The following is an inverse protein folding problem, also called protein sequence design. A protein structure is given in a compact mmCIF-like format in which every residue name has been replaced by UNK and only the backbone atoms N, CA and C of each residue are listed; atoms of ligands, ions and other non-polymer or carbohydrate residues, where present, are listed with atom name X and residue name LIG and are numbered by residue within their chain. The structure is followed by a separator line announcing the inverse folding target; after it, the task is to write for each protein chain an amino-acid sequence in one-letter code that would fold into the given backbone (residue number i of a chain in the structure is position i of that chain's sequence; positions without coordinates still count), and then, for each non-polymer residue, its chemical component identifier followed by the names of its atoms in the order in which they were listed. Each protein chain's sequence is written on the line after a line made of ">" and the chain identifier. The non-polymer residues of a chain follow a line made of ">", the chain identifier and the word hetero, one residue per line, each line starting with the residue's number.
data_IF_905651381797
#
_entry.id   IF_905651381797
#
_cell.length_a   1.000
_cell.length_b   1.000
_cell.length_c   1.000
_cell.angle_alpha   90.00
_cell.angle_beta   90.00
_cell.angle_gamma   90.00
#
_symmetry.space_group_name_H-M   'P 1'
#
loop_
_entity.id
_entity.type
_entity.pdbx_description
1 polymer ?
#
# COMPACT_ATOMS: atom_id res chain seq x y z
N UNK A 1 10.96 -5.25 32.27
CA UNK A 1 10.86 -5.60 31.02
C UNK A 1 11.14 -4.71 30.03
N UNK A 2 12.41 -4.35 29.25
CA UNK A 2 12.86 -3.47 28.62
C UNK A 2 11.36 -3.51 27.37
N UNK A 3 10.83 -2.45 27.16
CA UNK A 3 10.00 -2.49 25.78
C UNK A 3 10.97 -2.39 24.60
N UNK A 4 10.91 -3.24 23.89
CA UNK A 4 11.68 -2.95 22.55
C UNK A 4 11.25 -2.42 21.70
N UNK A 5 11.95 -1.20 21.12
CA UNK A 5 10.99 -0.46 20.32
C UNK A 5 10.67 -1.17 19.27
N UNK A 6 9.10 -0.08 18.71
CA UNK A 6 8.37 -0.88 18.01
C UNK A 6 9.36 -0.79 16.93
N UNK A 7 10.01 0.37 16.29
CA UNK A 7 11.15 0.21 15.12
C UNK A 7 11.86 -1.47 14.96
N UNK A 8 12.27 -1.34 16.34
CA UNK A 8 13.13 -2.70 16.11
C UNK A 8 12.29 -4.10 16.37
N UNK A 9 11.18 -4.20 16.75
CA UNK A 9 10.28 -5.60 16.87
C UNK A 9 9.98 -5.21 15.47
N UNK A 10 9.75 -4.63 14.30
CA UNK A 10 9.74 -5.12 13.08
C UNK A 10 10.86 -5.55 12.09
N UNK A 11 12.11 -4.80 12.78
CA UNK A 11 13.25 -5.52 12.04
C UNK A 11 13.31 -7.16 12.35
N UNK A 12 13.16 -7.54 13.53
CA UNK A 12 13.29 -8.56 14.17
C UNK A 12 11.95 -9.94 13.38
N UNK A 13 10.76 -9.44 13.46
CA UNK A 13 9.54 -9.94 12.93
C UNK A 13 10.10 -10.26 11.02
N UNK A 14 10.50 -9.38 10.03
CA UNK A 14 11.27 -9.17 9.12
C UNK A 14 11.96 -10.50 8.62
N UNK A 15 13.02 -10.48 9.84
CA UNK A 15 14.26 -11.58 9.72
C UNK A 15 13.48 -13.06 10.08
N UNK A 16 12.66 -13.25 11.32
CA UNK A 16 11.51 -14.48 11.40
C UNK A 16 11.09 -14.86 9.96
N UNK A 17 10.13 -13.65 9.63
CA UNK A 17 9.66 -14.39 8.14
C UNK A 17 9.88 -14.98 7.36
N UNK A 18 11.44 -13.99 6.93
CA UNK A 18 12.33 -14.45 5.99
C UNK A 18 13.53 -16.09 6.30
N UNK A 19 14.27 -15.76 7.39
CA UNK A 19 14.82 -17.17 7.90
C UNK A 19 14.07 -17.87 8.45
N UNK A 20 13.32 -18.27 9.58
CA UNK A 20 12.50 -18.77 9.95
C UNK A 20 11.28 -19.39 9.40
N UNK A 21 10.45 -19.00 9.28
CA UNK A 21 9.38 -18.77 8.05
C UNK A 21 9.42 -19.28 6.62
N UNK A 22 10.43 -18.64 6.55
CA UNK A 22 10.37 -19.01 4.67
C UNK A 22 9.80 -18.67 3.79
N UNK A 23 8.65 -17.44 4.10
CA UNK A 23 7.52 -17.08 3.61
C UNK A 23 8.25 -16.15 1.84
N UNK A 24 8.19 -16.76 0.69
CA UNK A 24 8.36 -16.57 -0.44
C UNK A 24 8.18 -14.86 -0.72
N UNK A 25 7.00 -14.52 -0.19
CA UNK A 25 6.30 -13.18 -0.60
C UNK A 25 6.49 -11.90 0.33
N UNK A 26 7.41 -12.11 1.71
CA UNK A 26 7.51 -11.12 2.27
C UNK A 26 9.06 -10.78 2.42
N UNK A 27 10.43 -11.46 1.53
CA UNK A 27 11.84 -10.78 1.64
C UNK A 27 12.01 -9.90 1.13
N UNK A 28 12.15 -8.93 1.85
CA UNK A 28 12.75 -7.26 1.46
C UNK A 28 12.09 -7.18 0.11
N UNK A 29 10.98 -5.99 0.38
CA UNK A 29 10.66 -5.40 -0.72
C UNK A 29 11.47 -4.18 -1.25
N UNK A 30 12.57 -4.90 -2.44
CA UNK A 30 13.14 -4.10 -2.99
C UNK A 30 12.47 -3.25 -4.40
N UNK A 31 12.44 -2.27 -4.18
CA UNK A 31 11.50 -1.88 -5.41
C UNK A 31 12.45 -1.63 -6.66
N UNK A 32 11.66 -2.06 -7.82
CA UNK A 32 12.76 -1.76 -9.28
C UNK A 32 12.97 -0.37 -9.72
N UNK A 33 12.23 0.78 -8.91
CA UNK A 33 12.96 1.77 -9.06
C UNK A 33 14.23 2.76 -8.31
N UNK A 34 14.16 1.62 -7.35
CA UNK A 34 15.33 1.70 -5.80
C UNK A 34 16.43 1.33 -6.87
N UNK A 35 17.18 2.24 -7.20
CA UNK A 35 18.67 1.56 -7.67
C UNK A 35 19.75 0.98 -6.59
N UNK A 36 21.12 1.25 -6.75
CA UNK A 36 22.22 1.64 -5.98
C UNK A 36 21.87 2.05 -4.80
N UNK A 37 22.10 1.41 -3.54
CA UNK A 37 22.73 2.71 -1.89
C UNK A 37 22.46 3.72 -2.28
N UNK A 38 23.57 3.90 -2.85
CA UNK A 38 24.59 5.80 -3.44
C UNK A 38 24.11 6.09 -4.34
N UNK A 39 23.46 5.86 -5.20
CA UNK A 39 21.98 6.21 -6.47
C UNK A 39 21.06 7.09 -5.71
N UNK A 40 20.72 8.23 -6.31
CA UNK A 40 19.16 8.81 -6.35
C UNK A 40 17.99 8.14 -6.70
N UNK A 41 17.62 7.35 -5.94
CA UNK A 41 16.19 6.84 -6.38
C UNK A 41 15.33 7.45 -7.68
N UNK A 42 15.32 6.15 -8.83
CA UNK A 42 14.20 6.92 -9.95
C UNK A 42 12.89 7.54 -9.71
N UNK A 43 12.67 8.74 -10.55
CA UNK A 43 11.89 9.37 -10.00
C UNK A 43 10.17 8.30 -10.84
N UNK A 44 9.23 8.43 -10.09
CA UNK A 44 7.72 7.84 -9.97
C UNK A 44 7.27 8.41 -11.06
N UNK A 45 6.51 8.50 -12.11
CA UNK A 45 5.40 9.05 -12.57
C UNK A 45 4.42 9.68 -11.99
N UNK A 46 4.04 10.71 -11.82
CA UNK A 46 2.68 11.41 -11.02
C UNK A 46 1.65 10.63 -10.84
N UNK A 47 1.58 9.99 -12.24
CA UNK A 47 0.21 9.31 -12.27
C UNK A 47 0.01 7.70 -11.05
N UNK A 48 1.50 7.36 -10.81
CA UNK A 48 1.45 6.30 -10.03
C UNK A 48 1.67 6.71 -8.32
N UNK A 49 0.23 7.69 -8.16
CA UNK A 49 0.28 7.69 -6.63
C UNK A 49 -0.20 6.48 -5.47
N UNK A 50 0.67 6.63 -4.85
CA UNK A 50 -0.02 5.92 -3.44
C UNK A 50 -1.27 5.77 -2.80
N UNK A 51 -1.58 4.59 -2.55
CA UNK A 51 -2.77 4.25 -2.60
C UNK A 51 -3.62 4.63 -2.90
N UNK A 52 -3.59 4.81 -4.66
CA UNK A 52 -4.43 5.30 -5.53
C UNK A 52 -5.03 3.96 -5.61
N UNK A 53 -6.41 4.28 -6.60
CA UNK A 53 -7.14 2.50 -6.72
C UNK A 53 -7.36 2.97 -8.52
N UNK A 54 -7.06 2.15 -9.15
CA UNK A 54 -7.50 2.01 -10.41
C UNK A 54 -8.73 1.37 -10.35
N UNK A 55 -9.74 2.57 -11.26
CA UNK A 55 -10.90 2.26 -11.39
C UNK A 55 -11.31 0.98 -12.46
N UNK A 56 -11.99 0.29 -12.60
CA UNK A 56 -12.88 -0.75 -13.69
C UNK A 56 -12.02 -0.69 -14.89
N UNK A 57 -11.42 -1.47 -15.44
CA UNK A 57 -10.89 -1.33 -16.45
C UNK A 57 -11.56 -0.72 -18.00
N UNK A 58 -12.00 0.15 -18.25
CA UNK A 58 -13.40 0.40 -19.50
C UNK A 58 -13.15 -0.99 -20.79
N UNK A 59 -11.88 -1.61 -20.96
CA UNK A 59 -11.88 -2.13 -22.05
C UNK A 59 -12.88 -3.25 -22.04
N UNK A 60 -13.05 -4.36 -20.60
CA UNK A 60 -13.38 -5.23 -20.24
C UNK A 60 -14.66 -5.46 -20.95
N UNK A 61 -15.20 -6.35 -21.54
CA UNK A 61 -16.71 -6.45 -22.04
C UNK A 61 -17.56 -6.48 -21.18
N UNK A 62 -18.56 -5.61 -20.89
CA UNK A 62 -20.04 -5.75 -20.15
C UNK A 62 -21.10 -6.31 -20.40
N UNK A 63 -21.44 -7.11 -19.88
CA UNK A 63 -22.71 -7.80 -20.02
C UNK A 63 -24.18 -6.92 -20.67
N UNK A 64 -24.91 -7.02 -21.35
CA UNK A 64 -25.68 -6.39 -21.70
C UNK A 64 -26.95 -6.73 -21.10
N UNK A 65 -28.30 -6.05 -20.84
CA UNK A 65 -29.47 -6.53 -19.91
C UNK A 65 -29.66 -6.62 -21.10
N UNK A 66 -30.78 -8.14 -21.25
CA UNK A 66 -31.79 -8.53 -21.88
C UNK A 66 -32.83 -8.37 -21.37
N UNK A 67 -33.96 -7.49 -22.24
CA UNK A 67 -35.01 -7.36 -21.57
C UNK A 67 -36.29 -8.16 -21.48
N UNK A 68 -36.03 -9.45 -22.66
CA UNK A 68 -36.99 -10.34 -22.81
C UNK A 68 -36.67 -11.55 -21.97
N UNK A 69 -35.48 -11.44 -21.45
CA UNK A 69 -35.40 -12.53 -20.60
C UNK A 69 -35.24 -11.77 -18.92
N UNK A 70 -34.43 -10.72 -18.89
CA UNK A 70 -34.72 -9.78 -17.85
C UNK A 70 -33.39 -10.56 -17.26
N UNK A 71 -32.42 -10.81 -17.72
CA UNK A 71 -31.10 -11.02 -17.30
C UNK A 71 -29.85 -10.37 -18.26
N UNK A 72 -28.65 -10.46 -17.21
CA UNK A 72 -27.69 -9.84 -18.03
C UNK A 72 -26.87 -11.59 -19.20
N UNK A 73 -26.25 -10.78 -20.32
CA UNK A 73 -25.92 -11.64 -21.10
C UNK A 73 -24.55 -11.26 -21.78
N UNK A 74 -23.56 -11.58 -22.07
CA UNK A 74 -22.22 -11.66 -22.63
C UNK A 74 -22.59 -11.81 -24.38
N UNK A 75 -22.73 -10.59 -25.10
CA UNK A 75 -22.88 -11.06 -26.58
C UNK A 75 -22.05 -11.85 -27.15
N UNK A 76 -22.57 -13.08 -27.97
CA UNK A 76 -21.43 -14.19 -28.37
C UNK A 76 -20.35 -13.25 -29.33
N UNK A 77 -18.73 -14.06 -28.84
CA UNK A 77 -17.95 -13.26 -30.07
C UNK A 77 -18.31 -13.59 -30.61
N UNK A 78 -18.13 -12.97 -32.02
CA UNK A 78 -17.59 -13.33 -33.14
C UNK A 78 -16.42 -13.51 -33.32
N UNK A 79 -16.13 -14.79 -33.62
CA UNK A 79 -14.62 -15.27 -33.39
C UNK A 79 -13.35 -14.19 -33.41
N UNK A 80 -12.43 -14.60 -32.52
CA UNK A 80 -11.18 -13.77 -32.55
C UNK A 80 -10.38 -13.16 -33.34
N UNK A 81 -11.18 -13.64 -34.75
CA UNK A 81 -10.08 -13.67 -35.90
C UNK A 81 -10.54 -12.53 -36.96
N UNK A 82 -12.04 -11.92 -36.39
CA UNK A 82 -12.63 -11.07 -37.38
C UNK A 82 -12.76 -11.26 -38.51
N UNK A 83 -12.84 -12.49 -38.36
CA UNK A 83 -13.69 -13.30 -39.72
C UNK A 83 -14.60 -14.10 -39.66
N UNK A 84 -15.71 -14.27 -40.21
CA UNK A 84 -16.68 -15.23 -40.41
C UNK A 84 -16.44 -16.41 -40.43
N UNK A 85 -16.44 -17.22 -39.59
CA UNK A 85 -16.38 -18.81 -39.25
C UNK A 85 -17.01 -19.45 -40.66
N UNK A 86 -16.47 -19.59 -41.82
CA UNK A 86 -17.28 -20.35 -42.33
C UNK A 86 -17.89 -21.51 -42.13
N UNK A 87 -18.78 -21.90 -42.03
CA UNK A 87 -19.65 -23.07 -41.47
C UNK A 87 -18.38 -24.01 -43.01
N UNK A 88 -18.09 -25.43 -42.38
CA UNK A 88 -17.67 -26.46 -43.03
C UNK A 88 -18.83 -27.02 -44.01
N UNK A 89 -18.84 -27.48 -44.88
CA UNK A 89 -19.69 -28.45 -46.09
C UNK A 89 -19.93 -29.74 -45.51
N UNK A 90 -21.37 -29.79 -45.36
CA UNK A 90 -21.76 -30.82 -44.12
C UNK A 90 -21.52 -30.76 -42.87
N UNK A 91 -21.98 -29.61 -42.32
CA UNK A 91 -21.78 -29.48 -40.89
C UNK A 91 -22.87 -28.69 -40.50
N UNK A 92 -23.90 -28.42 -41.23
CA UNK A 92 -25.09 -27.78 -40.92
C UNK A 92 -26.24 -28.73 -40.85
N UNK A 93 -26.34 -28.77 -39.55
CA UNK A 93 -27.89 -29.69 -39.04
C UNK A 93 -29.50 -29.01 -39.60
N UNK A 94 -29.33 -28.32 -40.87
CA UNK A 94 -30.39 -29.07 -41.67
C UNK A 94 -31.95 -27.92 -40.99
N UNK A 95 -31.92 -27.31 -40.07
CA UNK A 95 -33.35 -26.75 -39.72
C UNK A 95 -34.16 -27.88 -38.86
N UNK A 96 -33.44 -29.06 -38.23
CA UNK A 96 -33.90 -30.16 -37.53
C UNK A 96 -34.49 -28.91 -36.30
N UNK A 97 -36.04 -28.75 -36.28
CA UNK A 97 -36.84 -28.23 -35.00
C UNK A 97 -37.12 -29.47 -34.18
N UNK A 98 -36.11 -30.09 -33.82
CA UNK A 98 -36.70 -31.38 -32.26
C UNK A 98 -36.82 -30.72 -31.23
N UNK A 99 -37.81 -30.67 -30.21
CA UNK A 99 -37.74 -30.02 -28.61
C UNK A 99 -36.33 -30.75 -28.11
N UNK A 100 -36.05 -31.98 -28.48
CA UNK A 100 -35.34 -33.10 -27.97
C UNK A 100 -33.58 -33.05 -27.71
N UNK A 101 -33.61 -32.15 -29.05
CA UNK A 101 -32.11 -31.74 -29.29
C UNK A 101 -31.54 -31.27 -27.98
N UNK A 102 -30.45 -31.70 -27.33
CA UNK A 102 -29.43 -30.97 -26.24
C UNK A 102 -29.08 -29.90 -26.96
N UNK A 103 -29.53 -28.81 -26.95
CA UNK A 103 -28.76 -27.86 -27.74
C UNK A 103 -27.43 -27.73 -26.97
N UNK A 104 -26.42 -28.06 -28.25
CA UNK A 104 -24.76 -27.99 -27.81
C UNK A 104 -24.46 -26.39 -26.49
N UNK A 105 -24.16 -27.55 -25.12
CA UNK A 105 -23.89 -26.48 -24.17
C UNK A 105 -22.92 -25.82 -24.68
N UNK A 106 -23.12 -24.49 -24.93
CA UNK A 106 -21.65 -23.49 -25.61
C UNK A 106 -21.32 -23.65 -24.01
N UNK A 107 -19.58 -24.68 -24.24
CA UNK A 107 -18.64 -24.23 -23.23
C UNK A 107 -19.21 -22.94 -22.27
N UNK A 108 -19.62 -23.01 -20.75
CA UNK A 108 -20.43 -23.15 -19.74
C UNK A 108 -20.16 -21.51 -20.16
N UNK A 109 -21.30 -21.17 -20.72
CA UNK A 109 -22.11 -19.71 -20.89
C UNK A 109 -21.49 -18.71 -19.28
N UNK A 110 -20.33 -18.11 -19.11
CA UNK A 110 -19.92 -17.57 -18.03
C UNK A 110 -21.10 -16.95 -17.29
N UNK A 111 -21.48 -16.90 -16.45
CA UNK A 111 -23.08 -15.92 -15.86
C UNK A 111 -22.45 -14.85 -15.52
N UNK A 112 -22.63 -13.97 -16.01
CA UNK A 112 -22.26 -12.43 -15.70
C UNK A 112 -22.36 -12.37 -13.93
N UNK A 113 -20.83 -12.24 -13.42
CA UNK A 113 -21.19 -11.90 -12.28
C UNK A 113 -20.17 -10.15 -12.14
N UNK A 114 -20.60 -9.86 -11.46
CA UNK A 114 -20.21 -8.15 -10.85
C UNK A 114 -18.61 -8.52 -11.24
N UNK A 115 -17.79 -8.02 -11.86
CA UNK A 115 -16.09 -7.77 -11.98
C UNK A 115 -15.76 -7.88 -9.87
N UNK A 116 -14.62 -8.47 -10.15
CA UNK A 116 -13.94 -8.47 -8.77
C UNK A 116 -13.46 -7.16 -8.17
N UNK A 117 -14.24 -6.17 -6.96
CA UNK A 117 -13.69 -4.73 -6.83
C UNK A 117 -12.32 -4.61 -6.71
N UNK A 118 -11.61 -5.96 -5.78
CA UNK A 118 -10.37 -5.78 -5.61
C UNK A 118 -10.37 -4.87 -3.87
N UNK A 119 -11.37 -4.51 -3.15
CA UNK A 119 -11.39 -3.86 -2.71
C UNK A 119 -10.48 -3.87 -1.18
N UNK A 120 -10.16 -5.62 -1.15
CA UNK A 120 -8.59 -6.10 -0.08
C UNK A 120 -7.27 -6.25 -0.74
N UNK A 121 -7.48 -5.88 -2.40
CA UNK A 121 -5.91 -6.00 -2.59
C UNK A 121 -5.07 -4.85 -2.27
N UNK A 122 -4.30 -5.44 -1.86
CA UNK A 122 -3.09 -4.39 -1.68
C UNK A 122 -3.12 -3.41 -3.01
N UNK A 123 -2.78 -2.43 -2.61
CA UNK A 123 -1.98 -1.18 -3.48
C UNK A 123 -1.18 -0.74 -3.65
N UNK A 124 -0.41 -0.28 -5.08
CA UNK A 124 0.84 0.69 -5.32
C UNK A 124 1.32 1.16 -4.22
N UNK A 125 2.43 0.85 -3.75
CA UNK A 125 2.81 1.72 -3.08
C UNK A 125 4.79 1.71 -3.37
N UNK A 126 4.78 3.05 -4.40
CA UNK A 126 5.89 2.86 -4.86
C UNK A 126 6.60 4.04 -4.29
N UNK A 127 8.46 4.20 -4.08
CA UNK A 127 9.00 4.30 -3.29
C UNK A 127 9.54 6.32 -3.38
N UNK A 128 8.32 6.78 -3.61
CA UNK A 128 8.11 7.64 -4.14
C UNK A 128 7.61 9.11 -2.75
N UNK A 129 8.08 8.35 -2.03
CA UNK A 129 7.94 9.50 -0.58
C UNK A 129 8.78 10.61 -0.02
N UNK A 130 8.32 11.88 0.44
CA UNK A 130 9.20 12.63 0.55
C UNK A 130 10.40 12.70 1.84
N UNK A 131 10.08 11.59 2.43
CA UNK A 131 11.37 10.77 3.41
C UNK A 131 12.39 10.74 2.78
N UNK A 132 12.19 9.78 1.60
CA UNK A 132 13.23 9.04 0.62
C UNK A 132 14.29 10.33 0.29
N UNK A 133 13.32 11.12 -0.47
CA UNK A 133 14.02 12.46 -1.13
C UNK A 133 15.14 13.31 0.01
N UNK A 134 14.33 13.53 1.37
CA UNK A 134 14.81 14.09 1.69
C UNK A 134 16.19 13.46 2.43
N UNK A 135 16.06 12.33 3.22
CA UNK A 135 17.27 11.30 3.45
C UNK A 135 18.27 11.10 1.97
N UNK A 136 17.88 11.07 1.01
CA UNK A 136 19.52 10.60 -0.05
C UNK A 136 19.65 12.54 -0.48
N UNK A 137 19.15 12.97 -0.05
CA UNK A 137 19.81 14.66 -0.48
C UNK A 137 20.71 14.91 1.08
N UNK A 138 20.28 14.17 1.94
CA UNK A 138 21.31 14.35 3.28
C UNK A 138 20.78 16.02 4.32
N UNK A 139 19.40 16.35 4.16
CA UNK A 139 18.75 17.54 4.28
C UNK A 139 18.45 17.41 6.09
N UNK A 140 18.59 15.78 6.17
CA UNK A 140 17.56 15.21 7.87
C UNK A 140 18.68 15.61 8.76
N UNK A 141 18.47 15.74 10.15
CA UNK A 141 18.88 16.22 10.79
C UNK A 141 19.31 14.76 11.38
N UNK A 142 19.26 13.55 11.02
CA UNK A 142 19.26 12.17 11.66
C UNK A 142 20.77 11.16 10.87
N UNK A 143 21.16 10.38 11.73
CA UNK A 143 22.30 9.56 11.64
C UNK A 143 21.91 8.39 12.35
N UNK A 144 22.14 7.19 11.40
CA UNK A 144 21.99 5.76 12.57
C UNK A 144 23.49 5.78 13.37
N UNK A 145 23.27 5.52 14.84
CA UNK A 145 23.80 4.59 15.79
C UNK A 145 24.10 3.34 15.53
N UNK A 146 25.03 2.87 15.41
CA UNK A 146 25.09 1.35 15.18
C UNK A 146 25.35 0.96 16.95
N UNK A 147 24.99 0.28 18.03
CA UNK A 147 25.46 0.12 19.12
C UNK A 147 24.89 -1.44 19.19
N UNK A 148 26.17 -2.04 19.49
CA UNK A 148 26.47 -3.71 19.52
C UNK A 148 25.02 -4.33 19.91
N UNK A 149 24.05 -3.83 20.35
CA UNK A 149 23.14 -4.76 20.68
C UNK A 149 21.76 -4.12 20.10
N UNK A 150 21.78 -2.90 19.75
CA UNK A 150 20.58 -2.27 18.83
C UNK A 150 20.86 -0.85 18.34
N UNK A 151 20.69 -1.13 17.00
CA UNK A 151 20.66 0.39 16.42
C UNK A 151 19.87 1.41 16.82
N UNK A 152 19.93 2.77 17.15
CA UNK A 152 19.43 4.03 17.47
C UNK A 152 19.66 4.83 16.60
N UNK A 153 18.70 5.90 16.59
CA UNK A 153 18.87 6.89 16.22
C UNK A 153 19.66 8.23 16.87
N UNK A 154 20.54 8.87 16.04
CA UNK A 154 21.44 9.56 16.87
C UNK A 154 21.23 10.92 15.92
N UNK A 155 20.78 12.14 16.43
CA UNK A 155 20.19 13.25 16.30
C UNK A 155 21.12 14.33 16.51
N UNK A 156 21.27 14.74 14.99
CA UNK A 156 22.44 15.76 15.02
C UNK A 156 21.82 17.00 15.43
N UNK A 157 20.69 17.44 15.35
CA UNK A 157 20.42 18.48 16.42
C UNK A 157 19.39 18.32 17.62
N UNK A 158 19.54 19.04 18.84
CA UNK A 158 18.26 18.59 19.92
C UNK A 158 16.77 18.80 18.95
N UNK A 159 16.08 17.58 19.66
CA UNK A 159 14.56 17.29 18.78
C UNK A 159 13.45 18.57 19.11
N UNK A 160 13.98 19.22 20.51
CA UNK A 160 13.12 20.18 21.06
C UNK A 160 13.29 21.65 20.64
N UNK A 161 14.72 21.66 19.31
CA UNK A 161 14.83 22.80 19.22
C UNK A 161 14.52 22.78 17.32
N UNK A 162 14.01 21.50 16.80
CA UNK A 162 13.32 20.85 15.98
C UNK A 162 12.03 21.70 15.35
N UNK A 163 12.19 22.20 14.33
CA UNK A 163 11.00 22.34 13.73
C UNK A 163 9.98 21.31 12.85
N UNK A 164 8.63 21.24 13.84
CA UNK A 164 7.88 20.34 13.56
C UNK A 164 6.65 20.23 12.70
N UNK A 165 6.63 21.39 12.40
CA UNK A 165 6.14 21.99 10.49
C UNK A 165 6.59 21.49 9.19
N UNK A 166 7.80 21.58 9.52
CA UNK A 166 9.06 20.94 8.06
C UNK A 166 8.91 19.44 8.41
N UNK A 167 10.02 18.95 9.65
CA UNK A 167 10.26 17.77 9.69
C UNK A 167 9.00 16.39 10.00
N UNK A 168 8.08 16.98 10.71
CA UNK A 168 7.19 15.71 11.13
C UNK A 168 6.13 14.90 10.42
N UNK A 169 5.66 16.03 9.13
CA UNK A 169 5.28 15.31 7.77
C UNK A 169 5.64 14.92 7.25
N UNK A 170 6.90 14.94 6.85
CA UNK A 170 8.04 13.81 6.22
C UNK A 170 8.25 12.51 7.04
N UNK A 171 8.34 12.99 8.56
CA UNK A 171 8.65 11.30 8.77
C UNK A 171 7.40 10.61 8.80
N UNK A 172 6.51 11.23 8.73
CA UNK A 172 4.75 10.83 8.74
C UNK A 172 4.43 10.28 7.30
N UNK A 173 5.21 10.51 6.26
CA UNK A 173 5.01 10.36 4.93
C UNK A 173 6.02 8.75 4.51
N UNK A 174 7.03 9.28 6.05
CA UNK A 174 8.02 8.13 5.73
C UNK A 174 7.53 6.42 6.63
N UNK A 175 6.77 7.06 7.06
CA UNK A 175 5.78 5.39 7.42
C UNK A 175 5.32 4.38 6.37
N UNK A 176 5.19 4.72 5.48
CA UNK A 176 5.45 4.05 3.77
C UNK A 176 5.94 3.42 3.88
N UNK A 177 7.23 3.45 3.91
CA UNK A 177 8.44 2.61 3.35
C UNK A 177 8.87 1.38 4.06
N UNK A 178 9.17 0.79 3.14
CA UNK A 178 9.12 -0.74 3.63
C UNK A 178 10.88 -1.16 3.54
N UNK A 179 11.43 -0.67 2.63
CA UNK A 179 13.05 -0.53 2.83
C UNK A 179 14.01 0.05 3.56
N UNK A 180 14.67 -1.37 4.09
CA UNK A 180 15.94 -0.83 4.80
C UNK A 180 16.35 0.09 4.13
N UNK A 181 17.43 0.79 4.80
CA UNK A 181 17.31 1.54 6.31
C UNK A 181 15.98 2.61 6.18
N UNK A 182 15.50 3.04 5.51
CA UNK A 182 14.34 4.46 5.32
C UNK A 182 13.33 3.70 6.17
N UNK A 183 12.93 2.37 6.69
CA UNK A 183 11.36 1.99 7.63
C UNK A 183 11.70 2.54 8.75
N UNK A 184 13.40 1.68 9.07
CA UNK A 184 13.78 1.92 10.26
C UNK A 184 13.70 3.54 11.28
N UNK A 185 14.37 4.39 10.02
CA UNK A 185 14.49 5.68 10.56
C UNK A 185 13.33 6.35 10.41
N UNK A 186 12.37 6.10 9.52
CA UNK A 186 11.05 6.74 9.59
C UNK A 186 10.51 6.48 11.07
N UNK A 187 10.38 4.77 11.10
CA UNK A 187 9.18 4.72 12.75
C UNK A 187 9.64 5.18 13.88
N UNK A 188 11.03 5.01 13.90
CA UNK A 188 11.75 5.76 15.38
C UNK A 188 11.89 7.08 15.30
N UNK A 189 11.97 7.83 13.95
CA UNK A 189 12.14 9.10 13.93
C UNK A 189 10.56 9.79 14.53
N UNK A 190 9.47 9.43 14.19
CA UNK A 190 8.47 9.44 14.44
C UNK A 190 8.34 9.45 16.09
N UNK A 191 8.33 8.32 16.11
CA UNK A 191 8.15 8.18 18.38
C UNK A 191 9.21 8.93 18.69
N UNK A 192 10.48 9.17 18.51
CA UNK A 192 11.41 10.01 19.12
C UNK A 192 10.90 11.35 18.91
N UNK A 193 9.85 12.26 17.69
CA UNK A 193 9.62 13.61 18.17
C UNK A 193 8.56 13.39 18.67
N UNK A 194 7.27 12.29 18.25
CA UNK A 194 6.21 12.81 19.41
C UNK A 194 6.50 12.27 21.01
N UNK A 195 7.54 11.72 21.39
CA UNK A 195 7.61 11.73 23.16
C UNK A 195 8.04 13.38 23.41
N UNK A 196 8.93 13.48 22.38
CA UNK A 196 9.74 15.29 22.79
C UNK A 196 9.05 16.18 22.49
N UNK A 197 7.92 15.96 21.20
CA UNK A 197 7.56 16.79 21.21
C UNK A 197 6.30 17.74 21.91
N UNK A 198 6.20 17.55 22.78
CA UNK A 198 4.86 18.33 23.47
C UNK A 198 4.09 19.04 22.89
N UNK A 199 4.00 20.34 23.29
CA UNK A 199 2.92 21.27 22.84
C UNK A 199 2.99 21.84 21.07
N UNK A 200 4.36 21.19 20.85
CA UNK A 200 4.42 21.73 18.98
C UNK A 200 3.91 20.67 18.31
N UNK A 201 3.15 19.59 18.76
CA UNK A 201 2.74 18.34 18.06
C UNK A 201 1.12 18.95 17.48
N UNK A 202 0.66 19.93 18.60
CA UNK A 202 -0.89 20.36 18.46
C UNK A 202 -1.10 20.80 16.93
N UNK A 203 -0.09 22.33 16.90
CA UNK A 203 -0.35 22.99 15.12
C UNK A 203 -0.29 21.86 14.10
N UNK A 204 0.01 20.86 13.86
CA UNK A 204 0.93 20.30 13.30
C UNK A 204 0.04 19.00 12.77
N UNK A 205 -0.93 18.57 13.61
CA UNK A 205 -2.31 17.55 12.90
C UNK A 205 -2.94 17.88 12.22
N UNK A 206 -3.12 18.88 11.52
CA UNK A 206 -3.87 19.59 9.98
C UNK A 206 -2.97 18.59 9.12
N UNK A 207 -1.80 18.87 9.06
CA UNK A 207 -1.15 18.77 8.21
C UNK A 207 -0.25 16.66 7.97
N UNK A 208 -0.89 16.26 8.94
CA UNK A 208 -0.32 14.67 9.40
C UNK A 208 -1.25 13.73 8.81
N UNK A 209 -2.40 14.47 8.12
CA UNK A 209 -3.97 13.64 8.06
C UNK A 209 -3.74 13.22 6.88
N UNK A 210 -2.95 14.00 5.73
CA UNK A 210 -2.60 13.40 4.67
C UNK A 210 -1.60 12.20 4.08
N UNK A 211 -0.40 11.91 4.88
CA UNK A 211 -0.10 11.58 5.23
C UNK A 211 -0.07 9.67 5.80
N UNK A 212 -0.92 9.91 6.82
CA UNK A 212 -1.39 8.97 7.67
C UNK A 212 -2.70 8.41 6.38
N UNK A 213 -3.29 8.92 6.30
CA UNK A 213 -4.56 8.59 4.67
C UNK A 213 -3.75 7.78 3.75
N UNK A 214 -2.98 8.54 3.26
CA UNK A 214 -2.07 7.88 2.21
C UNK A 214 -1.60 6.14 2.59
N UNK A 215 -0.49 6.50 3.33
CA UNK A 215 0.18 5.75 4.44
C UNK A 215 -1.36 3.80 4.79
N UNK A 216 -2.50 4.21 5.45
CA UNK A 216 -3.81 3.52 4.86
C UNK A 216 -4.54 2.75 3.88
N UNK A 217 -4.00 4.21 2.53
CA UNK A 217 -4.91 2.98 1.79
C UNK A 217 -4.00 2.46 0.65
N UNK A 218 -3.20 2.11 0.99
CA UNK A 218 -1.91 1.26 0.50
C UNK A 218 -2.32 0.06 0.85
N UNK A 219 -3.35 -0.52 1.95
CA UNK A 219 -3.88 -1.94 2.18
C UNK A 219 -2.98 -2.69 2.67
N UNK A 220 -2.13 -2.41 2.81
CA UNK A 220 -0.75 -3.58 3.28
C UNK A 220 -0.62 -3.55 4.48
N UNK A 221 -0.59 -4.72 5.18
CA UNK A 221 -0.91 -5.30 6.51
C UNK A 221 0.35 -4.52 7.41
N UNK A 222 1.17 -4.56 6.74
CA UNK A 222 2.53 -4.31 7.76
C UNK A 222 2.67 -2.85 7.69
N UNK A 223 2.45 -2.05 7.06
CA UNK A 223 2.22 -0.45 7.02
C UNK A 223 0.86 -0.24 7.81
N UNK A 224 0.06 -0.36 7.68
CA UNK A 224 -1.27 -0.17 8.37
C UNK A 224 -0.54 -0.66 10.09
N UNK A 225 -0.29 -1.94 10.26
CA UNK A 225 -0.02 -2.27 11.88
C UNK A 225 0.96 -1.22 12.08
N UNK A 226 2.12 -0.49 11.57
CA UNK A 226 3.28 0.17 12.13
C UNK A 226 2.34 1.87 12.22
N UNK A 227 1.59 2.24 11.10
CA UNK A 227 0.51 3.75 11.20
C UNK A 227 -0.25 3.46 12.86
N UNK A 228 -0.84 2.55 12.44
CA UNK A 228 -1.93 2.06 13.83
C UNK A 228 -0.60 1.89 14.87
N UNK A 229 0.25 1.57 15.38
CA UNK A 229 0.75 1.58 16.30
C UNK A 229 1.39 3.07 16.86
N UNK A 230 2.01 3.77 15.87
CA UNK A 230 2.12 5.12 16.18
C UNK A 230 0.63 5.89 16.48
N UNK A 231 -0.41 5.97 15.92
CA UNK A 231 -1.32 6.80 16.23
C UNK A 231 -2.08 6.80 17.64
N UNK A 232 -2.25 5.64 18.18
CA UNK A 232 -2.82 5.20 19.61
C UNK A 232 -1.76 5.87 20.83
N UNK A 233 -0.64 6.08 20.78
CA UNK A 233 0.71 6.10 21.38
C UNK A 233 0.15 7.66 21.12
N UNK A 234 0.35 8.68 19.68
CA UNK A 234 -0.16 9.61 20.01
C UNK A 234 -1.53 10.21 20.52
N UNK A 235 -2.56 9.51 20.45
CA UNK A 235 -3.91 9.83 21.26
C UNK A 235 -4.08 9.73 22.58
N UNK A 236 -3.26 8.18 23.17
CA UNK A 236 -3.23 8.20 24.64
C UNK A 236 -2.64 9.16 25.45
N UNK A 237 -1.13 9.75 24.73
CA UNK A 237 -0.48 10.59 25.39
C UNK A 237 -1.45 11.90 25.32
N UNK A 238 -1.63 12.18 24.39
CA UNK A 238 -3.15 13.61 24.58
C UNK A 238 -3.87 13.29 25.47
N UNK A 239 -4.65 12.51 25.76
CA UNK A 239 -5.36 12.29 26.65
C UNK A 239 -5.09 12.18 28.42
N UNK A 240 -3.79 11.49 28.49
CA UNK A 240 -3.09 11.61 29.72
C UNK A 240 -2.72 12.78 30.38
N UNK A 241 -2.08 13.65 29.09
CA UNK A 241 -1.14 15.53 29.38
C UNK A 241 -3.09 16.16 29.39
N UNK A 242 -4.17 15.60 28.89
CA UNK A 242 -5.21 16.50 29.60
C UNK A 242 -5.48 16.43 30.85
N UNK A 243 -5.45 14.95 31.26
CA UNK A 243 -5.46 14.73 32.81
C UNK A 243 -4.83 15.28 33.26
N UNK A 244 -3.77 15.37 33.04
CA UNK A 244 -2.76 15.89 34.30
C UNK A 244 -2.44 17.66 34.30
N UNK A 245 -3.41 18.38 33.17
CA UNK A 245 -3.72 19.87 32.92
C UNK A 245 -4.93 20.11 34.43
N UNK A 246 -5.93 18.89 34.14
CA UNK A 246 -7.07 19.64 35.03
C UNK A 246 -6.77 19.19 36.72
N UNK A 247 -5.39 18.61 37.03
CA UNK A 247 -4.93 18.53 38.51
C UNK A 247 -4.30 19.62 38.75
#
# INVERSE_FOLDING_TARGET
>A
MASQSVAQGLMLEDWRKQKIERTANHAFTKHPETNSCFDVTSAVPADRRAGGHLMARADEPLPEYNASTMTYVFKKSVGASGQPMQLRSHTGMGGMTSSLAVGKTTTEAVKPAPPICGAYKQRANPPNTEFRRFYERGDLPIQIEHRGVHNRIGWKVDIEKLDYHHYLPIFFDGLREKEEPYRFLSVQGVFDMLEHGGSKILPVIPQLIIPIKTALNTRDPDVICTVLKVSPSTADEMRIREREREL
#
